data_IF_204958665018
#
_entry.id   IF_204958665018
#
_cell.length_a   1.000
_cell.length_b   1.000
_cell.length_c   1.000
_cell.angle_alpha   90.00
_cell.angle_beta   90.00
_cell.angle_gamma   90.00
#
_symmetry.space_group_name_H-M   'P 1'
#
loop_
_entity.id
_entity.type
_entity.pdbx_description
1 polymer ?
#
# COMPACT_ATOMS: atom_id res chain seq x y z
N UNK A 1 9.45 32.74 29.09
CA UNK A 1 10.32 33.41 27.76
C UNK A 1 9.41 32.20 26.39
N UNK A 2 8.95 33.54 25.19
CA UNK A 2 8.49 32.92 24.21
C UNK A 2 9.86 32.31 22.93
N UNK A 3 10.45 31.66 22.81
CA UNK A 3 11.69 31.30 21.80
C UNK A 3 10.89 32.16 20.71
N UNK A 4 12.17 33.55 20.27
CA UNK A 4 12.06 34.10 19.10
C UNK A 4 11.51 32.92 18.48
N UNK A 5 10.19 33.39 16.98
CA UNK A 5 9.52 32.77 16.24
C UNK A 5 10.46 32.45 15.07
N UNK A 6 11.52 33.75 15.11
CA UNK A 6 12.60 34.01 14.06
C UNK A 6 13.85 32.61 13.77
N UNK A 7 14.15 32.64 15.25
CA UNK A 7 15.08 31.52 15.40
C UNK A 7 14.44 29.76 15.56
N UNK A 8 13.32 29.39 15.82
CA UNK A 8 12.64 28.22 15.76
C UNK A 8 12.69 28.43 13.61
N UNK A 9 12.76 29.31 13.29
CA UNK A 9 12.10 29.08 11.66
C UNK A 9 13.94 28.70 10.94
N UNK A 10 14.90 29.62 11.40
CA UNK A 10 15.76 29.79 11.21
C UNK A 10 16.69 28.27 11.67
N UNK A 11 16.63 27.36 12.98
CA UNK A 11 16.40 26.19 13.37
C UNK A 11 15.98 25.16 12.30
N UNK A 12 14.86 24.90 12.09
CA UNK A 12 13.66 24.01 11.08
C UNK A 12 14.58 24.30 9.43
N UNK A 13 15.45 25.50 9.26
CA UNK A 13 15.69 25.71 7.71
C UNK A 13 16.75 24.64 7.85
N UNK A 14 17.86 25.03 8.83
CA UNK A 14 19.47 24.62 8.93
C UNK A 14 18.99 22.92 8.86
N UNK A 15 17.96 22.38 9.57
CA UNK A 15 17.61 20.64 9.56
C UNK A 15 17.33 20.15 8.31
N UNK A 16 16.23 21.04 7.51
CA UNK A 16 15.71 20.80 6.37
C UNK A 16 17.05 20.54 5.28
N UNK A 17 17.84 21.67 5.44
CA UNK A 17 19.54 21.83 4.58
C UNK A 17 19.97 20.39 4.83
N UNK A 18 20.24 20.07 5.91
CA UNK A 18 20.89 18.76 6.16
C UNK A 18 20.51 17.72 6.42
N UNK A 19 19.28 17.22 5.87
CA UNK A 19 18.71 16.77 5.72
C UNK A 19 18.75 16.33 4.30
N UNK A 20 18.29 17.37 3.51
CA UNK A 20 18.76 17.48 1.97
C UNK A 20 20.43 17.03 1.42
N UNK A 21 21.37 17.52 2.31
CA UNK A 21 22.57 16.98 2.15
C UNK A 21 22.81 15.58 2.20
N UNK A 22 21.92 14.74 3.41
CA UNK A 22 22.46 13.71 3.77
C UNK A 22 21.57 12.84 2.62
N UNK A 23 20.80 12.91 1.99
CA UNK A 23 19.94 12.60 0.69
C UNK A 23 20.71 12.27 -0.27
N UNK A 24 21.32 13.44 -0.44
CA UNK A 24 22.32 13.83 -2.24
C UNK A 24 23.45 12.78 -1.58
N UNK A 25 23.85 12.97 -0.41
CA UNK A 25 25.41 12.05 -0.14
C UNK A 25 24.89 10.55 -0.27
N UNK A 26 23.61 10.07 0.25
CA UNK A 26 22.64 8.72 0.59
C UNK A 26 22.51 8.42 -1.45
N UNK A 27 22.12 9.49 -2.57
CA UNK A 27 21.42 8.68 -3.31
C UNK A 27 22.83 7.97 -4.62
N UNK A 28 24.05 9.35 -4.33
CA UNK A 28 25.40 9.27 -4.91
C UNK A 28 26.11 7.88 -4.62
N UNK A 29 25.99 7.54 -2.94
CA UNK A 29 26.69 6.19 -2.58
C UNK A 29 25.91 5.05 -3.23
N UNK A 30 24.72 5.24 -2.98
CA UNK A 30 23.34 3.81 -4.10
C UNK A 30 23.91 3.81 -5.17
N UNK A 31 23.73 5.06 -6.44
CA UNK A 31 24.07 4.84 -7.36
C UNK A 31 25.45 4.47 -7.75
N UNK A 32 26.72 4.36 -6.99
CA UNK A 32 28.01 4.01 -7.44
C UNK A 32 27.99 2.64 -6.84
N UNK A 33 27.33 2.28 -5.60
CA UNK A 33 27.43 0.23 -5.42
C UNK A 33 26.46 -0.37 -6.68
N UNK A 34 25.41 0.36 -7.41
CA UNK A 34 24.79 0.02 -8.63
C UNK A 34 25.54 -0.30 -9.38
N UNK A 35 26.41 0.80 -10.10
CA UNK A 35 27.47 0.51 -11.05
C UNK A 35 28.49 -0.15 -10.44
N UNK A 36 28.75 -0.35 -9.22
CA UNK A 36 29.95 -1.38 -8.70
C UNK A 36 29.26 -3.18 -9.60
N UNK A 37 27.96 -3.06 -9.03
CA UNK A 37 27.50 -4.21 -8.90
C UNK A 37 26.58 -4.61 -10.79
N UNK A 38 26.65 -3.47 -10.91
CA UNK A 38 25.62 -4.32 -12.80
C UNK A 38 26.23 -3.36 -14.10
N UNK A 39 27.42 -2.67 -13.43
CA UNK A 39 28.37 -1.70 -14.37
C UNK A 39 27.65 -0.64 -15.40
N UNK A 40 26.50 -0.47 -15.58
CA UNK A 40 25.51 0.83 -15.91
C UNK A 40 25.08 1.78 -14.92
N UNK A 41 24.31 2.95 -15.16
CA UNK A 41 24.06 3.83 -14.12
C UNK A 41 22.18 3.27 -14.16
N UNK A 42 21.95 3.39 -12.68
CA UNK A 42 20.40 2.58 -12.71
C UNK A 42 19.07 3.35 -13.77
N UNK A 43 19.60 5.13 -14.07
CA UNK A 43 18.29 5.76 -14.61
C UNK A 43 18.68 5.95 -16.16
N UNK A 44 20.25 5.83 -16.55
CA UNK A 44 19.82 6.31 -18.13
C UNK A 44 20.63 5.13 -19.15
N UNK A 45 20.90 3.84 -17.88
CA UNK A 45 21.40 2.23 -18.47
C UNK A 45 22.04 2.63 -19.36
N UNK A 46 23.23 4.01 -19.21
CA UNK A 46 24.78 3.95 -19.91
C UNK A 46 25.42 3.38 -19.10
N UNK A 47 26.84 2.37 -19.81
CA UNK A 47 27.78 2.09 -18.80
C UNK A 47 28.59 3.25 -18.58
N UNK A 48 28.85 2.70 -16.80
CA UNK A 48 29.62 4.04 -16.24
C UNK A 48 30.19 2.94 -15.35
N UNK A 49 31.78 3.11 -15.13
CA UNK A 49 32.88 2.40 -14.04
C UNK A 49 31.99 3.29 -12.75
N UNK A 50 32.62 2.39 -11.89
CA UNK A 50 32.54 2.83 -10.31
C UNK A 50 33.92 3.99 -10.48
N UNK A 51 33.19 4.73 -9.50
CA UNK A 51 34.41 6.12 -9.18
C UNK A 51 35.47 6.13 -8.25
N UNK A 52 35.08 4.78 -7.64
CA UNK A 52 35.87 4.18 -6.06
C UNK A 52 35.72 2.99 -6.43
N UNK A 53 37.50 2.77 -6.15
CA UNK A 53 37.88 0.74 -6.32
C UNK A 53 36.95 0.54 -4.60
N UNK A 54 37.24 0.95 -3.42
CA UNK A 54 36.28 0.68 -2.34
C UNK A 54 34.83 0.49 -2.45
N UNK A 55 34.47 -1.31 -2.42
CA UNK A 55 33.36 -1.83 -2.28
C UNK A 55 32.59 -1.04 -1.19
N UNK A 56 31.78 -0.51 -1.78
CA UNK A 56 30.25 0.66 -0.90
C UNK A 56 29.77 -0.35 -0.57
N UNK A 57 29.55 -0.79 0.45
CA UNK A 57 28.62 -1.89 1.21
C UNK A 57 27.22 -1.31 1.61
N UNK A 58 26.05 -1.28 0.78
CA UNK A 58 24.85 -1.28 0.75
C UNK A 58 24.49 -0.68 2.08
N UNK A 59 24.24 0.04 3.12
CA UNK A 59 23.50 0.11 4.36
C UNK A 59 21.96 -0.35 3.74
N UNK A 60 21.78 -1.72 4.79
CA UNK A 60 20.98 -2.12 4.55
C UNK A 60 19.74 -1.23 5.83
N UNK A 61 19.00 -0.10 4.97
CA UNK A 61 17.66 0.13 5.94
C UNK A 61 17.69 0.02 6.98
N UNK A 62 17.89 -0.89 7.87
CA UNK A 62 18.05 -1.39 8.81
C UNK A 62 18.38 -0.77 10.21
N UNK A 63 18.80 0.31 10.19
CA UNK A 63 19.38 0.95 10.77
C UNK A 63 20.19 2.18 10.68
N UNK A 64 19.25 3.47 10.81
CA UNK A 64 19.25 4.70 11.34
C UNK A 64 18.58 5.42 10.47
N UNK A 65 17.51 6.46 11.90
CA UNK A 65 17.04 7.64 11.38
C UNK A 65 16.06 8.54 11.88
N UNK A 66 16.22 9.35 13.22
CA UNK A 66 15.14 9.63 13.32
C UNK A 66 15.11 10.78 12.42
N UNK A 67 13.47 10.86 12.49
CA UNK A 67 12.56 11.42 11.39
C UNK A 67 13.13 12.56 10.67
N UNK A 68 12.84 13.01 9.10
CA UNK A 68 12.73 14.50 8.75
C UNK A 68 11.91 13.90 7.60
N UNK A 69 11.17 13.18 7.57
CA UNK A 69 10.05 13.10 7.05
C UNK A 69 9.13 11.92 7.23
N UNK A 70 8.08 12.06 8.33
CA UNK A 70 7.73 10.63 9.09
C UNK A 70 6.92 9.70 7.95
N UNK A 71 7.90 8.25 7.66
CA UNK A 71 7.34 6.91 7.64
C UNK A 71 6.52 6.53 7.02
N UNK A 72 6.60 6.94 5.41
CA UNK A 72 5.94 5.99 4.48
C UNK A 72 6.75 4.73 4.62
N UNK A 73 7.02 3.93 5.01
CA UNK A 73 8.26 2.63 5.40
C UNK A 73 7.37 1.41 5.82
N UNK A 74 6.42 0.87 4.62
CA UNK A 74 5.83 -0.52 4.71
C UNK A 74 5.97 -1.18 5.87
N UNK A 75 6.07 -2.31 6.69
CA UNK A 75 6.60 -2.85 7.33
C UNK A 75 7.13 -4.18 7.11
N UNK A 76 8.15 -4.67 7.35
CA UNK A 76 9.12 -5.76 7.15
C UNK A 76 8.32 -6.73 6.80
N UNK A 77 6.78 -6.99 8.03
CA UNK A 77 5.88 -8.18 7.83
C UNK A 77 5.05 -8.44 6.16
N UNK A 78 4.64 -6.77 5.84
CA UNK A 78 3.91 -7.12 4.47
C UNK A 78 5.17 -7.16 3.44
N UNK A 79 6.45 -6.54 3.76
CA UNK A 79 7.91 -6.86 2.95
C UNK A 79 7.91 -8.10 2.17
N UNK A 80 8.08 -8.65 3.67
CA UNK A 80 8.48 -10.23 3.41
C UNK A 80 6.86 -11.26 2.62
N UNK A 81 5.73 -11.20 3.25
CA UNK A 81 4.70 -11.26 2.61
C UNK A 81 4.75 -11.44 0.85
N UNK A 82 4.70 -10.02 0.78
CA UNK A 82 4.92 -9.67 -0.82
C UNK A 82 6.06 -10.71 -1.75
N UNK A 83 7.42 -10.72 -0.84
CA UNK A 83 8.58 -11.55 -1.55
C UNK A 83 8.58 -12.42 -1.41
N UNK A 84 7.57 -13.69 -0.65
CA UNK A 84 7.24 -14.56 -0.52
C UNK A 84 6.05 -15.07 -1.24
N UNK A 85 4.84 -14.57 -0.98
CA UNK A 85 3.97 -14.54 -1.38
C UNK A 85 3.38 -14.02 -3.23
N UNK A 86 3.83 -12.87 -3.56
CA UNK A 86 3.99 -12.03 -4.87
C UNK A 86 4.62 -12.40 -6.38
N UNK A 87 4.48 -12.57 -7.70
CA UNK A 87 5.27 -12.65 -8.39
C UNK A 87 5.83 -11.19 -9.32
N UNK A 88 5.97 -11.16 -10.18
CA UNK A 88 7.12 -10.36 -10.82
C UNK A 88 6.06 -8.87 -10.62
N UNK A 89 4.91 -8.94 -11.07
CA UNK A 89 3.82 -8.07 -11.03
C UNK A 89 3.22 -7.60 -9.57
N UNK A 90 3.80 -7.74 -8.47
CA UNK A 90 2.93 -7.47 -7.19
C UNK A 90 1.45 -8.31 -7.22
N UNK A 91 1.22 -9.05 -7.76
CA UNK A 91 0.37 -10.16 -7.68
C UNK A 91 0.76 -11.42 -6.96
N UNK A 92 -0.42 -12.06 -5.69
CA UNK A 92 -0.14 -13.29 -5.53
C UNK A 92 0.27 -14.22 -6.48
N UNK A 93 1.12 -15.35 -6.49
CA UNK A 93 2.19 -15.89 -7.82
C UNK A 93 1.15 -17.25 -7.93
N UNK A 94 0.60 -17.67 -7.16
CA UNK A 94 -0.44 -18.43 -7.13
C UNK A 94 -1.56 -18.53 -5.89
N UNK A 95 -3.02 -19.25 -6.31
CA UNK A 95 -4.11 -19.46 -5.20
C UNK A 95 -3.60 -19.71 -4.18
N UNK A 96 -2.47 -21.07 -4.07
CA UNK A 96 -2.18 -20.58 -2.44
C UNK A 96 -1.35 -19.99 -1.47
N UNK A 97 -0.83 -19.33 -2.87
CA UNK A 97 0.13 -17.70 -2.11
C UNK A 97 -0.80 -16.61 -1.64
N UNK A 98 -2.35 -16.65 -3.00
CA UNK A 98 -3.08 -15.63 -2.35
C UNK A 98 -3.11 -16.27 -0.52
N UNK A 99 -3.83 -17.56 -0.40
CA UNK A 99 -4.36 -17.92 0.30
C UNK A 99 -3.77 -17.37 1.98
N UNK A 100 -2.34 -17.30 1.95
CA UNK A 100 -0.91 -17.26 2.46
C UNK A 100 -0.96 -15.80 3.12
N UNK A 101 -1.19 -14.81 1.91
CA UNK A 101 -0.94 -13.44 1.68
C UNK A 101 -2.61 -12.66 2.60
N UNK A 102 -3.57 -13.06 2.29
CA UNK A 102 -4.36 -12.97 3.16
C UNK A 102 -4.71 -13.44 4.92
N UNK A 103 -4.03 -14.65 4.99
CA UNK A 103 -3.93 -14.85 6.60
C UNK A 103 -2.60 -13.36 6.89
N UNK A 104 -1.76 -13.59 6.79
CA UNK A 104 -0.80 -12.21 6.90
C UNK A 104 -1.52 -10.96 6.81
N UNK A 105 -1.95 -10.80 5.47
CA UNK A 105 -2.92 -9.55 5.98
C UNK A 105 -4.06 -9.23 6.70
N UNK A 106 -4.51 -10.23 7.44
CA UNK A 106 -5.30 -10.01 8.42
C UNK A 106 -4.86 -10.32 9.61
N UNK A 107 -3.98 -11.06 9.69
CA UNK A 107 -3.29 -11.32 11.14
C UNK A 107 -1.93 -10.20 11.52
N UNK A 108 -1.27 -9.82 10.72
CA UNK A 108 -0.44 -9.32 10.91
C UNK A 108 -0.38 -7.94 10.36
N UNK A 109 -0.92 -7.20 9.75
CA UNK A 109 -1.00 -6.36 9.28
C UNK A 109 -1.46 -4.75 9.85
N UNK A 110 -1.33 -3.86 10.27
CA UNK A 110 -1.61 -3.09 11.50
C UNK A 110 -1.75 -1.32 11.17
N UNK A 111 -0.65 -1.34 10.86
CA UNK A 111 -0.50 0.25 10.14
C UNK A 111 -1.70 0.76 8.59
N UNK A 112 -1.83 1.74 8.35
CA UNK A 112 -2.62 2.47 7.36
C UNK A 112 -1.46 1.71 5.92
N UNK A 113 -0.20 2.12 6.09
CA UNK A 113 0.90 1.97 4.98
C UNK A 113 0.57 0.39 4.65
N UNK A 114 0.66 -0.28 5.43
CA UNK A 114 0.27 -2.01 5.09
C UNK A 114 -0.76 -2.36 4.32
N UNK A 115 -1.85 -1.50 4.74
CA UNK A 115 -3.11 -2.06 4.51
C UNK A 115 -2.83 -1.02 2.87
N UNK A 116 -2.77 -0.17 2.67
CA UNK A 116 -2.90 0.49 0.97
C UNK A 116 -1.49 -0.47 0.45
N UNK A 117 -0.36 -1.16 0.88
CA UNK A 117 0.31 -1.99 -0.27
C UNK A 117 -0.53 -3.13 0.14
N UNK A 118 -0.66 -4.33 0.85
CA UNK A 118 -1.53 -5.17 0.74
C UNK A 118 -2.84 -4.89 -0.21
N UNK A 119 -3.54 -3.53 -0.27
CA UNK A 119 -4.68 -3.68 -0.72
C UNK A 119 -4.22 -3.42 -2.37
N UNK A 120 -3.25 -2.64 -2.96
CA UNK A 120 -2.86 -2.41 -4.28
C UNK A 120 -2.43 -4.59 -4.66
N UNK A 121 -1.66 -4.79 -3.92
CA UNK A 121 -1.53 -6.04 -4.11
C UNK A 121 -2.83 -6.88 -4.45
N UNK A 122 -4.03 -6.98 -3.68
CA UNK A 122 -5.03 -8.01 -3.65
C UNK A 122 -5.79 -7.27 -4.91
N UNK A 123 -6.11 -6.06 -5.45
CA UNK A 123 -6.68 -5.44 -6.48
C UNK A 123 -5.62 -6.19 -7.73
N UNK A 124 -4.33 -5.95 -7.66
CA UNK A 124 -3.30 -6.61 -8.68
C UNK A 124 -3.58 -8.04 -8.85
N UNK A 125 -3.57 -8.63 -8.05
CA UNK A 125 -4.59 -10.38 -7.85
C UNK A 125 -5.74 -10.75 -8.33
N UNK A 126 -6.52 -9.90 -8.42
CA UNK A 126 -7.90 -10.16 -8.98
C UNK A 126 -7.98 -9.28 -10.22
N UNK A 127 -6.97 -8.70 -10.87
CA UNK A 127 -7.16 -8.02 -11.77
C UNK A 127 -6.35 -8.91 -12.92
N UNK A 128 -5.35 -9.57 -11.97
CA UNK A 128 -4.80 -10.49 -13.18
C UNK A 128 -5.19 -11.63 -13.74
N UNK A 129 -5.30 -11.31 -15.37
CA UNK A 129 -5.62 -12.51 -16.22
C UNK A 129 -5.41 -13.60 -15.73
N UNK A 130 -4.49 -13.93 -15.23
CA UNK A 130 -3.75 -15.07 -15.80
C UNK A 130 -4.57 -16.02 -14.15
N UNK A 131 -5.17 -17.12 -14.24
CA UNK A 131 -5.72 -17.53 -12.48
C UNK A 131 -6.67 -16.67 -12.39
N UNK A 132 -7.40 -15.53 -13.47
CA UNK A 132 -8.60 -14.45 -12.38
C UNK A 132 -9.39 -15.07 -11.77
N UNK A 133 -10.19 -16.32 -12.00
CA UNK A 133 -11.30 -16.98 -11.95
C UNK A 133 -11.18 -17.79 -10.24
N UNK A 134 -10.26 -18.38 -10.50
CA UNK A 134 -9.66 -19.29 -9.40
C UNK A 134 -9.25 -18.45 -7.93
N UNK A 135 -8.38 -17.57 -8.89
CA UNK A 135 -7.95 -16.20 -7.48
C UNK A 135 -9.19 -15.48 -6.91
N UNK A 136 -10.11 -15.33 -7.57
CA UNK A 136 -11.24 -14.69 -6.91
C UNK A 136 -12.01 -15.52 -6.26
N UNK A 137 -12.10 -17.00 -7.05
CA UNK A 137 -13.00 -18.15 -5.61
C UNK A 137 -12.28 -17.99 -4.04
N UNK A 138 -11.07 -18.42 -4.57
CA UNK A 138 -10.11 -18.47 -3.50
C UNK A 138 -10.18 -17.23 -2.63
N UNK A 139 -10.40 -16.19 -2.88
CA UNK A 139 -10.43 -14.63 -2.54
C UNK A 139 -11.46 -14.64 -1.61
N UNK A 140 -12.38 -15.47 -1.98
CA UNK A 140 -13.92 -15.44 -1.80
C UNK A 140 -14.27 -16.09 -0.53
N UNK A 141 -13.62 -17.92 -0.73
CA UNK A 141 -13.28 -18.69 -0.06
C UNK A 141 -12.55 -18.73 1.66
N UNK A 142 -11.74 -17.62 1.24
CA UNK A 142 -10.70 -17.13 2.25
C UNK A 142 -11.43 -16.11 3.09
N UNK A 143 -12.63 -15.54 2.89
CA UNK A 143 -13.42 -14.23 3.38
C UNK A 143 -12.58 -12.76 3.05
N UNK A 144 -12.30 -12.72 1.50
CA UNK A 144 -10.89 -11.76 1.55
C UNK A 144 -11.87 -10.65 1.79
N UNK A 145 -13.25 -9.99 1.28
CA UNK A 145 -14.16 -9.17 1.20
C UNK A 145 -14.47 -8.62 2.28
N UNK A 146 -14.75 -9.97 3.50
CA UNK A 146 -14.39 -9.39 4.89
C UNK A 146 -13.72 -8.64 5.10
N UNK A 147 -12.54 -8.73 5.10
CA UNK A 147 -10.91 -8.12 5.56
C UNK A 147 -11.16 -6.60 5.31
N UNK A 148 -11.99 -6.53 3.67
CA UNK A 148 -11.74 -5.55 3.14
C UNK A 148 -13.24 -4.43 4.03
N UNK A 149 -14.17 -5.43 3.96
CA UNK A 149 -15.22 -4.31 4.66
C UNK A 149 -14.63 -4.09 6.42
N UNK A 150 -13.96 -4.81 6.86
CA UNK A 150 -13.29 -4.66 8.22
C UNK A 150 -12.01 -3.29 8.02
N UNK A 151 -11.55 -3.34 7.11
CA UNK A 151 -10.60 -1.90 6.94
C UNK A 151 -11.59 -1.02 6.71
N UNK A 152 -12.24 -0.97 5.76
CA UNK A 152 -13.10 -0.26 5.81
C UNK A 152 -13.62 0.57 6.69
N UNK A 153 -14.30 0.04 7.65
CA UNK A 153 -14.54 -0.09 9.64
C UNK A 153 -14.12 0.70 10.22
N UNK A 154 -12.68 0.53 9.88
CA UNK A 154 -11.52 1.05 10.77
C UNK A 154 -11.32 2.13 9.89
N UNK A 155 -11.14 2.57 8.78
CA UNK A 155 -11.20 3.72 7.85
C UNK A 155 -12.06 4.71 8.57
N UNK A 156 -13.34 4.04 8.43
CA UNK A 156 -14.65 5.30 8.61
C UNK A 156 -14.86 5.39 10.19
N UNK A 157 -13.62 5.32 11.04
CA UNK A 157 -13.83 5.43 12.47
C UNK A 157 -13.00 6.91 12.65
N UNK A 158 -11.94 7.28 11.64
CA UNK A 158 -11.06 8.26 11.75
C UNK A 158 -11.53 9.49 10.92
N UNK A 159 -11.47 10.80 10.92
CA UNK A 159 -11.66 11.55 10.28
C UNK A 159 -10.93 12.80 9.73
N UNK A 160 -9.82 12.09 9.89
CA UNK A 160 -8.19 12.59 9.27
C UNK A 160 -7.89 12.28 7.58
N UNK A 161 -7.34 13.31 7.11
CA UNK A 161 -7.44 12.99 5.56
C UNK A 161 -6.64 11.96 5.11
N UNK A 162 -5.83 10.97 5.80
CA UNK A 162 -5.27 9.80 5.49
C UNK A 162 -6.31 8.84 5.33
N UNK A 163 -7.10 8.74 6.34
CA UNK A 163 -8.03 7.77 6.66
C UNK A 163 -9.83 7.59 5.46
N UNK A 164 -9.86 9.15 4.72
CA UNK A 164 -10.72 9.66 3.95
C UNK A 164 -10.13 9.07 2.52
N UNK A 165 -8.55 9.28 1.99
CA UNK A 165 -8.01 8.67 0.75
C UNK A 165 -7.77 7.68 0.87
N UNK A 166 -7.62 6.55 2.33
CA UNK A 166 -7.62 5.18 2.14
C UNK A 166 -9.26 4.44 1.84
N UNK A 167 -9.96 5.16 2.80
CA UNK A 167 -11.62 4.82 2.09
C UNK A 167 -11.73 5.01 0.79
N UNK A 168 -11.41 5.71 -0.38
CA UNK A 168 -11.50 6.28 -1.41
C UNK A 168 -11.08 5.07 -2.26
N UNK A 169 -9.79 4.95 -2.33
CA UNK A 169 -8.96 3.72 -2.39
C UNK A 169 -9.28 2.19 -2.56
N UNK A 170 -10.09 1.82 -1.26
CA UNK A 170 -10.82 1.07 -0.83
C UNK A 170 -12.05 0.48 -1.61
N UNK A 171 -12.84 1.80 -1.76
CA UNK A 171 -14.21 1.62 -2.15
C UNK A 171 -14.06 1.86 -3.72
N UNK A 172 -12.67 2.06 -4.26
CA UNK A 172 -12.40 2.23 -5.71
C UNK A 172 -12.11 1.02 -6.41
N UNK A 173 -11.32 -0.32 -5.57
CA UNK A 173 -11.04 -1.53 -5.30
C UNK A 173 -12.15 -2.71 -5.52
N UNK A 174 -13.59 -2.08 -4.99
CA UNK A 174 -14.39 -2.91 -4.56
C UNK A 174 -15.10 -2.79 -5.98
N UNK A 175 -15.03 -1.54 -6.32
CA UNK A 175 -16.08 -1.31 -7.42
C UNK A 175 -15.41 -1.61 -8.65
N UNK A 176 -13.93 -1.94 -9.00
CA UNK A 176 -13.96 -2.65 -10.03
C UNK A 176 -13.60 -4.48 -9.70
N UNK A 177 -13.63 -4.80 -8.19
CA UNK A 177 -13.44 -6.13 -8.00
C UNK A 177 -14.65 -6.70 -7.39
N UNK A 178 -16.22 -7.26 -8.33
CA UNK A 178 -17.16 -7.36 -7.80
C UNK A 178 -17.22 -9.12 -7.45
N UNK A 179 -17.48 -9.73 -6.48
CA UNK A 179 -17.77 -10.59 -5.87
C UNK A 179 -18.79 -11.53 -7.07
N UNK A 180 -18.02 -12.60 -7.59
CA UNK A 180 -18.43 -13.68 -8.20
C UNK A 180 -19.83 -14.28 -7.35
N UNK A 181 -20.08 -14.73 -6.37
CA UNK A 181 -20.87 -15.49 -6.04
C UNK A 181 -21.81 -14.27 -5.85
N UNK A 182 -23.26 -14.65 -5.78
CA UNK A 182 -24.45 -13.88 -5.21
C UNK A 182 -24.60 -14.11 -4.04
N UNK A 183 -23.95 -14.93 -2.89
CA UNK A 183 -24.44 -15.26 -1.67
C UNK A 183 -23.10 -13.93 -0.81
N UNK A 184 -22.00 -13.89 -1.26
CA UNK A 184 -20.69 -12.89 -1.26
C UNK A 184 -21.28 -11.42 -1.70
N UNK A 185 -21.72 -11.50 -2.77
CA UNK A 185 -22.27 -10.23 -2.70
C UNK A 185 -23.54 -9.68 -2.10
N UNK A 186 -24.24 -10.40 -1.53
CA UNK A 186 -25.56 -9.76 -0.67
C UNK A 186 -24.90 -9.83 0.26
N UNK A 187 -23.77 -10.22 0.80
CA UNK A 187 -23.21 -10.15 2.27
C UNK A 187 -22.45 -8.81 2.36
N UNK A 188 -21.73 -8.68 1.25
CA UNK A 188 -20.46 -7.16 1.23
C UNK A 188 -21.86 -6.14 0.86
N UNK A 189 -22.92 -6.12 -0.07
CA UNK A 189 -23.76 -5.36 -0.12
C UNK A 189 -24.54 -4.82 1.02
N UNK A 190 -24.87 -5.93 2.28
CA UNK A 190 -25.96 -5.40 3.43
C UNK A 190 -24.49 -4.75 4.56
N UNK A 191 -23.19 -5.33 4.45
CA UNK A 191 -22.26 -4.72 5.17
C UNK A 191 -22.06 -3.32 4.81
N UNK A 192 -21.71 -3.08 3.90
CA UNK A 192 -21.51 -1.76 3.33
C UNK A 192 -22.63 -0.98 3.41
N UNK A 193 -23.73 -1.11 3.24
CA UNK A 193 -24.95 -0.34 3.59
C UNK A 193 -24.72 0.03 4.92
N UNK A 194 -24.55 -0.82 6.15
CA UNK A 194 -24.59 -0.14 7.68
C UNK A 194 -23.36 1.15 7.94
N UNK A 195 -22.61 1.38 6.94
CA UNK A 195 -21.13 2.39 6.72
C UNK A 195 -21.58 3.67 6.44
N UNK A 196 -23.00 3.59 5.61
CA UNK A 196 -23.52 4.89 4.74
C UNK A 196 -23.46 6.24 5.48
N UNK A 197 -23.64 6.05 6.63
CA UNK A 197 -24.91 6.77 7.67
C UNK A 197 -23.35 7.30 8.47
N UNK A 198 -21.93 6.44 8.45
CA UNK A 198 -20.60 6.83 9.37
C UNK A 198 -19.67 7.22 8.94
N UNK A 199 -19.43 6.94 7.42
CA UNK A 199 -18.60 7.56 6.28
C UNK A 199 -18.59 9.11 6.13
N UNK A 200 -17.03 9.33 5.99
CA UNK A 200 -16.97 10.93 5.99
C UNK A 200 -16.80 11.12 4.56
N UNK A 201 -16.74 12.64 4.18
CA UNK A 201 -16.63 12.72 2.56
C UNK A 201 -17.76 12.63 2.04
N UNK A 202 -18.53 13.61 1.41
CA UNK A 202 -19.01 13.52 0.19
C UNK A 202 -18.61 12.74 -1.01
N UNK A 203 -17.71 12.83 -1.53
CA UNK A 203 -17.11 12.22 -2.19
C UNK A 203 -17.34 10.46 -1.87
N UNK A 204 -16.54 10.25 -0.95
CA UNK A 204 -16.91 8.72 -0.60
C UNK A 204 -17.87 8.15 -0.08
N UNK A 205 -19.21 8.69 0.01
CA UNK A 205 -20.36 8.80 0.61
C UNK A 205 -21.02 8.52 -1.20
N UNK A 206 -20.70 9.15 -2.15
CA UNK A 206 -21.50 8.79 -3.30
C UNK A 206 -20.65 7.74 -4.00
N UNK A 207 -19.10 7.56 -4.16
CA UNK A 207 -18.48 6.32 -4.40
C UNK A 207 -19.08 4.88 -3.62
N UNK A 208 -19.28 4.99 -2.29
CA UNK A 208 -19.96 3.70 -1.45
C UNK A 208 -21.10 3.57 -2.05
N UNK A 209 -22.20 4.50 -3.04
CA UNK A 209 -23.76 4.03 -3.16
C UNK A 209 -23.59 3.97 -4.41
N UNK A 210 -22.54 4.42 -5.17
CA UNK A 210 -22.25 4.04 -6.45
C UNK A 210 -21.93 1.97 -6.45
N UNK A 211 -20.76 1.76 -5.50
CA UNK A 211 -20.37 0.03 -5.32
C UNK A 211 -21.72 -0.58 -5.05
N UNK A 212 -22.50 -0.08 -4.23
CA UNK A 212 -23.61 -0.21 -3.69
C UNK A 212 -24.85 -0.76 -4.48
N UNK A 213 -24.81 0.15 -5.11
CA UNK A 213 -25.73 0.10 -6.79
C UNK A 213 -25.70 -1.09 -7.82
N UNK A 214 -24.14 -0.58 -7.95
CA UNK A 214 -23.89 -1.74 -9.02
C UNK A 214 -23.44 -3.20 -8.46
N UNK A 215 -23.29 -3.91 -7.41
CA UNK A 215 -23.71 -4.78 -6.69
C UNK A 215 -24.90 -5.40 -6.84
N UNK A 216 -25.95 -4.22 -5.76
CA UNK A 216 -27.52 -4.67 -6.33
C UNK A 216 -27.82 -4.77 -8.05
N UNK A 217 -27.25 -4.54 -8.78
CA UNK A 217 -27.36 -4.34 -10.05
C UNK A 217 -27.10 -6.03 -10.48
N UNK A 218 -26.23 -6.36 -10.41
CA UNK A 218 -25.85 -8.02 -10.18
C UNK A 218 -26.70 -8.64 -10.15
N UNK A 219 -26.62 -8.77 -8.48
CA UNK A 219 -27.80 -9.52 -8.03
C UNK A 219 -29.02 -10.03 -8.51
N UNK A 220 -30.08 -8.84 -8.77
CA UNK A 220 -31.12 -9.38 -9.61
C UNK A 220 -31.19 -8.85 -11.29
N UNK A 221 -29.82 -9.20 -11.91
CA UNK A 221 -29.46 -9.56 -13.01
C UNK A 221 -29.15 -10.96 -13.45
#
# INVERSE_FOLDING_TARGET
>A
MSADSSEVLKNLLILQLEGVKRLVNEYHQQTEAYVQQFGHLPLSQERAGAAHEARITLRSLASASPSLADGCAVSEVILDATKKHCGFDMCAASPEHLENFLAVSRNNVKTAEDRVHALFVLDATLASAKHQKEMQSRFEGQQGYELLVEWLAVSCSYNDETSKSFTELLLLVLQRNVPAMSFTTKTVVKNLSTYKKVMKGKKNKALLQNVVTHYREKINS
#
